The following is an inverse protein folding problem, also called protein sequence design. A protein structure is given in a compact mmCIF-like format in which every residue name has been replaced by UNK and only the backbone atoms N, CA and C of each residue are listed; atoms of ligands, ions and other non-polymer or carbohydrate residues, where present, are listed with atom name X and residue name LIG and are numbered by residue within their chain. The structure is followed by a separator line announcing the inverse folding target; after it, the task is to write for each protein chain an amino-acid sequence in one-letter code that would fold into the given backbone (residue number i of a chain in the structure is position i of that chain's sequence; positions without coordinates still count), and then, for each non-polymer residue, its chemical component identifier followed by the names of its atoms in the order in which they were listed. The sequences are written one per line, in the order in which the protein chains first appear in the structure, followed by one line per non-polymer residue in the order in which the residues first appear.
data_IF_580148251195
#
_entry.id   IF_580148251195
#
_cell.length_a   1.000
_cell.length_b   1.000
_cell.length_c   1.000
_cell.angle_alpha   90.00
_cell.angle_beta   90.00
_cell.angle_gamma   90.00
#
_symmetry.space_group_name_H-M   'P 1'
#
loop_
_entity.id
_entity.type
_entity.pdbx_description
1 polymer ?
#
# COMPACT_ATOMS: atom_id res chain seq x y z
N UNK A 1 7.03 23.21 22.35
CA UNK A 1 7.18 21.86 21.35
C UNK A 1 8.35 21.15 20.99
N UNK A 2 8.12 19.76 21.26
CA UNK A 2 9.71 18.87 20.73
C UNK A 2 9.76 19.23 19.02
N UNK A 3 11.20 19.70 18.99
CA UNK A 3 11.68 20.30 18.13
C UNK A 3 12.90 19.39 17.72
N UNK A 4 13.29 18.88 16.04
CA UNK A 4 14.50 18.15 16.12
C UNK A 4 15.51 18.76 15.62
N UNK A 5 16.26 18.21 16.19
CA UNK A 5 17.78 19.07 16.23
C UNK A 5 18.44 18.45 15.51
N UNK A 6 18.47 17.23 14.53
CA UNK A 6 19.68 17.21 13.30
C UNK A 6 18.67 16.95 12.74
N UNK A 7 19.69 16.86 11.27
CA UNK A 7 19.03 16.34 10.23
C UNK A 7 18.83 14.59 10.25
N UNK A 8 17.94 14.33 9.55
CA UNK A 8 17.48 12.80 9.18
C UNK A 8 18.53 12.47 7.94
N UNK A 9 19.15 11.40 8.06
CA UNK A 9 20.12 10.95 6.67
C UNK A 9 19.24 10.46 6.01
N UNK A 10 19.37 11.15 4.48
CA UNK A 10 18.00 11.25 3.07
C UNK A 10 17.85 9.85 3.15
N UNK A 11 19.07 8.72 3.05
CA UNK A 11 18.00 7.24 2.87
C UNK A 11 17.31 6.72 4.27
N UNK A 12 17.43 7.29 5.26
CA UNK A 12 16.83 6.82 6.50
C UNK A 12 15.29 7.66 6.33
N UNK A 13 15.41 8.67 5.81
CA UNK A 13 14.19 9.62 5.62
C UNK A 13 13.21 9.03 4.76
N UNK A 14 13.83 8.61 3.95
CA UNK A 14 13.06 8.16 2.43
C UNK A 14 12.56 6.30 2.95
N UNK A 15 13.33 5.99 4.07
CA UNK A 15 12.33 4.94 4.59
C UNK A 15 11.43 5.15 5.52
N UNK A 16 11.86 6.07 6.43
CA UNK A 16 10.72 6.58 7.37
C UNK A 16 9.00 6.95 6.19
N UNK A 17 9.50 7.57 5.23
CA UNK A 17 8.63 7.84 4.64
C UNK A 17 7.62 7.10 4.00
N UNK A 18 8.32 5.75 3.31
CA UNK A 18 7.59 4.69 2.95
C UNK A 18 7.10 3.73 4.02
N UNK A 19 7.37 3.96 4.84
CA UNK A 19 6.52 2.90 6.07
C UNK A 19 5.65 3.84 6.63
N UNK A 20 5.79 5.43 6.80
CA UNK A 20 4.25 5.91 6.68
C UNK A 20 3.53 5.45 6.25
N UNK A 21 3.48 5.54 4.61
CA UNK A 21 2.35 5.56 3.70
C UNK A 21 1.69 3.80 4.46
N UNK A 22 2.55 2.99 4.44
CA UNK A 22 2.09 1.69 5.30
C UNK A 22 1.02 1.60 6.51
N UNK A 23 2.34 2.64 6.95
CA UNK A 23 0.99 2.78 8.80
C UNK A 23 -0.14 3.51 8.64
N UNK A 24 -0.10 4.35 7.75
CA UNK A 24 -1.59 5.21 7.08
C UNK A 24 -2.32 4.11 6.98
N UNK A 25 -2.20 3.40 5.99
CA UNK A 25 -3.06 1.97 5.57
C UNK A 25 -3.70 1.54 6.93
N UNK A 26 -2.69 0.78 7.55
CA UNK A 26 -3.43 0.08 8.66
C UNK A 26 -4.05 0.69 9.74
N UNK A 27 -3.47 2.21 10.05
CA UNK A 27 -4.47 3.23 10.44
C UNK A 27 -5.50 3.27 10.15
N UNK A 28 -6.49 3.26 8.80
CA UNK A 28 -7.07 3.12 8.52
C UNK A 28 -8.52 1.77 8.10
N UNK A 29 -7.37 0.95 8.14
CA UNK A 29 -8.39 -0.64 7.93
C UNK A 29 -8.49 -0.77 9.34
N UNK A 30 -7.82 0.07 10.59
CA UNK A 30 -7.85 -0.61 11.79
C UNK A 30 -9.60 0.06 12.28
N UNK A 31 -9.69 1.32 11.74
CA UNK A 31 -10.36 2.28 12.52
C UNK A 31 -12.07 1.76 11.47
N UNK A 32 -11.67 0.90 9.56
CA UNK A 32 -13.00 0.67 9.65
C UNK A 32 -13.01 -1.09 10.14
N UNK A 33 -12.45 -1.54 10.95
CA UNK A 33 -12.45 -2.95 11.64
C UNK A 33 -12.10 -3.99 10.99
N UNK A 34 -11.03 -3.90 10.86
CA UNK A 34 -10.41 -4.85 10.24
C UNK A 34 -8.61 -5.82 11.61
N UNK A 35 -9.10 -6.66 11.78
CA UNK A 35 -7.76 -6.97 13.02
C UNK A 35 -6.54 -7.01 11.78
N UNK A 36 -5.05 -6.29 12.01
CA UNK A 36 -4.09 -6.19 11.42
C UNK A 36 -3.39 -7.05 12.09
N UNK A 37 -2.38 -7.43 11.25
CA UNK A 37 -1.48 -8.34 11.43
C UNK A 37 0.27 -8.51 11.03
N UNK A 38 1.22 -8.04 11.47
CA UNK A 38 2.60 -7.63 10.74
C UNK A 38 3.27 -8.68 11.30
N UNK A 39 4.16 -8.94 10.03
CA UNK A 39 4.94 -10.27 10.36
C UNK A 39 5.97 -10.04 10.91
N UNK A 40 6.71 -10.81 11.37
CA UNK A 40 8.17 -10.36 12.62
C UNK A 40 9.34 -10.35 12.15
N UNK A 41 8.88 -10.94 10.78
CA UNK A 41 10.14 -11.06 9.74
C UNK A 41 9.40 -10.86 8.18
N UNK A 42 9.65 -10.57 7.04
CA UNK A 42 9.14 -10.75 5.86
C UNK A 42 10.39 -11.12 4.99
N UNK A 43 11.17 -12.12 4.85
CA UNK A 43 12.45 -12.72 4.24
C UNK A 43 11.20 -12.95 2.97
N UNK A 44 11.37 -12.17 1.97
CA UNK A 44 10.83 -12.77 0.37
C UNK A 44 9.71 -12.94 0.17
N UNK A 45 8.47 -13.03 1.29
CA UNK A 45 7.39 -13.45 1.18
C UNK A 45 6.54 -12.17 0.66
N UNK A 46 6.68 -11.00 0.52
CA UNK A 46 6.38 -9.68 -0.10
C UNK A 46 5.02 -9.03 0.73
N UNK A 47 5.01 -9.23 2.01
CA UNK A 47 3.34 -9.23 2.65
C UNK A 47 4.41 -7.95 3.50
N UNK A 48 3.20 -7.15 3.84
CA UNK A 48 3.88 -5.64 4.43
C UNK A 48 2.84 -5.88 6.09
N UNK A 49 2.07 -6.63 5.62
CA UNK A 49 0.82 -6.95 6.56
C UNK A 49 -0.22 -7.97 6.02
N UNK A 50 -0.76 -8.65 7.55
CA UNK A 50 -2.21 -9.00 7.06
C UNK A 50 -3.12 -8.60 7.72
N UNK A 51 -4.20 -9.08 6.87
CA UNK A 51 -5.54 -8.66 7.71
C UNK A 51 -6.81 -9.34 7.92
N UNK A 52 -7.60 -9.28 8.54
CA UNK A 52 -8.57 -10.52 8.56
C UNK A 52 -10.33 -9.71 9.44
N UNK A 53 -11.03 -10.06 8.89
CA UNK A 53 -12.29 -9.93 9.21
C UNK A 53 -13.33 -11.19 10.01
N UNK A 54 -12.19 -11.89 10.44
CA UNK A 54 -12.48 -13.03 11.27
C UNK A 54 -11.96 -14.85 10.44
N UNK A 55 -13.01 -14.67 9.75
CA UNK A 55 -12.64 -16.26 8.95
C UNK A 55 -12.22 -15.93 7.90
N UNK A 56 -11.59 -14.79 7.49
CA UNK A 56 -10.92 -14.64 6.23
C UNK A 56 -9.58 -13.72 6.79
N UNK A 57 -8.54 -13.88 5.54
CA UNK A 57 -7.18 -13.36 5.96
C UNK A 57 -6.81 -12.84 4.82
N UNK A 58 -5.97 -11.91 4.41
CA UNK A 58 -6.13 -11.48 3.38
C UNK A 58 -4.59 -10.76 3.40
N UNK A 59 -3.38 -10.76 2.74
CA UNK A 59 -2.02 -10.05 2.11
C UNK A 59 -2.05 -9.13 1.84
N UNK A 60 -1.12 -8.01 2.29
CA UNK A 60 -1.69 -6.76 1.88
C UNK A 60 0.13 -6.35 1.41
N UNK A 61 0.17 -5.63 0.54
CA UNK A 61 1.88 -5.36 0.16
C UNK A 61 1.45 -3.22 0.00
N UNK A 62 1.71 -2.55 0.62
CA UNK A 62 2.37 -1.21 0.10
C UNK A 62 3.13 -0.54 -0.33
N UNK A 63 3.15 -0.03 -1.55
CA UNK A 63 4.33 0.11 -2.80
C UNK A 63 4.20 1.75 -2.35
N UNK A 64 4.98 2.61 -2.77
CA UNK A 64 5.45 3.91 -3.74
C UNK A 64 5.70 3.82 -4.61
N UNK A 65 4.89 5.23 -5.61
CA UNK A 65 5.88 5.18 -6.72
C UNK A 65 5.68 6.48 -7.09
N UNK A 66 6.72 7.20 -7.85
CA UNK A 66 6.90 8.62 -8.51
C UNK A 66 6.37 8.69 -9.88
N UNK A 67 4.97 8.61 -9.75
CA UNK A 67 4.24 8.74 -10.76
C UNK A 67 3.75 10.02 -11.11
N UNK A 68 3.46 10.64 -12.29
CA UNK A 68 2.78 12.48 -12.35
C UNK A 68 1.72 11.56 -12.55
N UNK A 69 1.18 10.81 -13.66
CA UNK A 69 0.24 10.38 -14.12
C UNK A 69 -0.10 8.90 -13.74
N UNK A 70 -1.48 8.38 -14.02
CA UNK A 70 -1.72 7.36 -13.84
C UNK A 70 -1.89 5.80 -15.04
N UNK A 71 -1.27 6.54 -15.81
CA UNK A 71 -1.21 5.53 -17.57
C UNK A 71 0.23 5.00 -17.20
N UNK A 72 0.90 5.13 -16.31
CA UNK A 72 1.79 4.24 -16.15
C UNK A 72 1.91 2.29 -15.87
N UNK A 73 2.89 1.88 -16.10
CA UNK A 73 2.87 0.74 -16.20
C UNK A 73 3.54 0.17 -14.29
N UNK A 74 2.73 -0.74 -14.20
CA UNK A 74 3.36 -1.06 -12.39
C UNK A 74 3.80 -2.96 -12.66
N UNK A 75 5.09 -3.12 -12.60
CA UNK A 75 5.18 -4.24 -12.61
C UNK A 75 5.00 -5.33 -11.57
N UNK A 76 4.24 -6.41 -11.61
CA UNK A 76 4.37 -7.63 -10.69
C UNK A 76 5.58 -8.08 -10.04
N UNK A 77 5.92 -7.72 -9.01
CA UNK A 77 7.09 -8.03 -8.27
C UNK A 77 6.75 -8.84 -6.64
N UNK A 78 5.54 -9.29 -6.78
CA UNK A 78 4.67 -10.23 -6.11
C UNK A 78 4.94 -11.50 -6.75
N UNK A 79 5.33 -11.52 -8.09
CA UNK A 79 5.22 -13.01 -8.14
C UNK A 79 6.08 -14.42 -7.74
N UNK A 80 5.19 -15.49 -6.99
CA UNK A 80 5.61 -16.58 -6.73
C UNK A 80 5.05 -16.32 -5.16
N UNK A 81 4.67 -15.18 -4.89
CA UNK A 81 4.05 -14.69 -3.74
C UNK A 81 2.58 -14.64 -2.98
N UNK A 82 1.77 -15.19 -2.58
CA UNK A 82 0.69 -15.20 -2.27
C UNK A 82 0.01 -14.02 -1.78
N UNK A 83 -0.12 -12.83 -2.26
CA UNK A 83 -0.15 -11.43 -2.05
C UNK A 83 -1.58 -11.11 -2.95
N UNK A 84 -2.90 -10.68 -2.01
CA UNK A 84 -4.32 -10.88 -2.66
C UNK A 84 -4.24 -9.49 -2.79
N UNK A 85 -3.58 -8.17 -2.84
CA UNK A 85 -4.12 -6.83 -2.99
C UNK A 85 -2.95 -5.97 -2.64
N UNK A 86 -2.51 -5.19 -4.15
CA UNK A 86 -1.14 -4.44 -3.71
C UNK A 86 -1.94 -2.87 -3.38
N UNK A 87 -1.68 -2.02 -2.97
CA UNK A 87 -1.97 -0.72 -2.75
C UNK A 87 -0.58 0.28 -2.59
N UNK A 88 -0.92 1.05 -3.69
CA UNK A 88 -0.17 1.85 -4.69
C UNK A 88 -0.34 3.42 -3.98
N UNK A 89 0.89 3.62 -3.44
CA UNK A 89 0.79 5.36 -3.17
C UNK A 89 1.66 6.29 -4.58
N UNK A 90 0.71 7.48 -4.82
CA UNK A 90 1.94 8.07 -5.72
C UNK A 90 2.56 9.34 -4.86
N UNK A 91 4.19 8.99 -4.51
CA UNK A 91 4.85 9.87 -3.29
C UNK A 91 4.51 11.19 -3.22
N UNK A 92 4.29 12.08 -4.29
CA UNK A 92 4.35 13.44 -4.75
C UNK A 92 3.55 13.72 -5.13
N UNK A 93 2.17 13.11 -4.83
CA UNK A 93 0.87 13.58 -5.22
C UNK A 93 -0.15 13.24 -4.39
N UNK A 94 -1.59 13.52 -4.32
CA UNK A 94 -2.40 13.01 -3.52
C UNK A 94 -3.63 11.90 -3.82
N UNK A 95 -2.69 11.32 -4.49
CA UNK A 95 -3.32 10.04 -5.37
C UNK A 95 -3.12 8.41 -4.86
N UNK A 96 -3.50 7.46 -4.97
CA UNK A 96 -3.56 6.48 -4.68
C UNK A 96 -4.43 5.33 -5.59
N UNK A 97 -4.00 4.07 -5.91
CA UNK A 97 -4.66 2.87 -6.32
C UNK A 97 -4.77 1.81 -5.40
N UNK A 98 -5.83 0.95 -5.42
CA UNK A 98 -6.14 -0.60 -4.53
C UNK A 98 -6.06 -1.52 -5.82
N UNK A 99 -5.33 -2.47 -5.99
CA UNK A 99 -5.09 -3.13 -7.19
C UNK A 99 -5.07 -4.55 -6.24
N UNK A 100 -6.24 -5.82 -7.23
CA UNK A 100 -6.02 -6.87 -6.79
C UNK A 100 -5.20 -7.26 -7.30
N UNK A 101 -4.12 -8.34 -7.04
CA UNK A 101 -2.84 -9.25 -7.11
C UNK A 101 -3.13 -9.27 -8.67
N UNK A 102 -2.20 -9.50 -9.59
CA UNK A 102 -2.66 -9.37 -10.76
C UNK A 102 -1.41 -10.62 -11.05
N UNK A 103 -1.65 -11.20 -12.27
CA UNK A 103 -0.52 -12.42 -12.52
C UNK A 103 -0.02 -12.05 -13.56
N UNK A 104 -0.25 -11.41 -14.16
CA UNK A 104 0.82 -10.83 -15.60
C UNK A 104 2.08 -10.00 -15.48
N UNK A 105 3.04 -10.39 -16.04
CA UNK A 105 3.96 -9.52 -15.80
C UNK A 105 4.17 -8.02 -15.60
N UNK A 106 3.38 -7.27 -15.48
CA UNK A 106 2.90 -5.73 -15.94
C UNK A 106 1.55 -5.61 -16.56
N UNK A 107 0.96 -4.69 -16.06
CA UNK A 107 -0.56 -3.72 -15.96
C UNK A 107 -0.44 -2.28 -15.94
N UNK A 108 -1.07 -1.53 -16.73
CA UNK A 108 -1.11 -0.34 -16.65
C UNK A 108 -1.70 -0.31 -15.36
N UNK A 109 -1.11 0.90 -14.60
CA UNK A 109 -1.79 1.72 -13.06
C UNK A 109 -3.22 1.61 -13.38
N UNK A 110 -3.96 1.94 -14.03
CA UNK A 110 -5.38 2.75 -14.17
C UNK A 110 -6.15 1.28 -15.10
N UNK A 111 -5.61 0.05 -14.99
CA UNK A 111 -6.25 -0.79 -15.60
C UNK A 111 -7.66 -0.86 -15.09
N UNK A 112 -8.42 -2.06 -15.73
CA UNK A 112 -9.95 -2.18 -15.20
C UNK A 112 -9.71 -3.17 -14.16
N UNK A 113 -10.51 -2.59 -13.14
CA UNK A 113 -10.60 -3.44 -11.68
C UNK A 113 -9.39 -2.85 -10.57
N UNK A 114 -8.59 -1.81 -11.22
CA UNK A 114 -8.02 -0.94 -10.24
C UNK A 114 -9.18 -0.06 -9.48
N UNK A 115 -9.20 0.54 -8.47
CA UNK A 115 -10.17 1.43 -7.79
C UNK A 115 -9.01 2.71 -7.79
N UNK A 116 -8.74 3.87 -8.12
CA UNK A 116 -8.33 4.99 -7.74
C UNK A 116 -8.51 5.41 -6.19
N UNK A 117 -7.85 6.28 -5.24
CA UNK A 117 -8.53 7.06 -4.40
C UNK A 117 -7.87 8.17 -4.24
N UNK A 118 -7.91 9.15 -3.27
CA UNK A 118 -7.17 10.37 -3.22
C UNK A 118 -7.06 10.07 -1.08
N UNK A 119 -5.96 10.33 -0.90
CA UNK A 119 -4.82 10.26 0.65
C UNK A 119 -6.05 10.28 1.41
N UNK A 120 -7.08 10.05 1.45
CA UNK A 120 -7.59 10.41 2.83
C UNK A 120 -8.46 8.74 3.28
N UNK A 121 -9.03 8.91 4.48
CA UNK A 121 -9.09 7.59 4.95
C UNK A 121 -10.97 7.33 4.28
N UNK A 122 -11.90 8.53 4.01
CA UNK A 122 -12.79 8.26 3.39
C UNK A 122 -12.75 7.42 2.23
N UNK A 123 -12.00 8.34 0.59
CA UNK A 123 -11.70 7.60 -0.19
C UNK A 123 -11.17 6.55 -0.58
N UNK A 124 -9.78 5.98 0.58
CA UNK A 124 -9.09 5.07 0.33
C UNK A 124 -10.31 3.92 0.58
N UNK A 125 -11.13 3.84 2.06
CA UNK A 125 -12.12 2.88 2.18
C UNK A 125 -12.99 2.21 1.40
N UNK A 126 -13.81 3.37 0.99
CA UNK A 126 -14.39 3.53 -0.95
C UNK A 126 -13.57 2.55 -1.62
N UNK A 127 -12.75 2.84 -2.26
CA UNK A 127 -12.10 2.52 -3.14
C UNK A 127 -11.62 1.04 -2.39
N UNK A 128 -11.45 0.91 -1.59
CA UNK A 128 -11.05 -0.76 -0.98
C UNK A 128 -11.95 -1.88 -0.77
N UNK A 129 -13.31 -1.51 -0.88
CA UNK A 129 -14.42 -2.38 -0.20
C UNK A 129 -14.93 -2.69 -2.11
N UNK A 130 -14.42 -1.87 -2.89
CA UNK A 130 -14.50 -2.56 -4.35
C UNK A 130 -13.85 -3.23 -4.89
N UNK A 131 -12.81 -3.41 -4.01
CA UNK A 131 -11.69 -4.26 -4.75
C UNK A 131 -12.03 -6.06 -4.25
#
# INVERSE_FOLDING_TARGET
MPRRMTQTNPGTHQVLKNIAFENRVIGWLMQDGWQIFTPIVDNGHKTDFLISDGPNFYRIQVKTIDAKTDDQYVENRWKGSNIDCVIYFARNSNWGYVIPAFTQNRRKLNSDGHVKFSQTKKDFLKAFHMV
#
